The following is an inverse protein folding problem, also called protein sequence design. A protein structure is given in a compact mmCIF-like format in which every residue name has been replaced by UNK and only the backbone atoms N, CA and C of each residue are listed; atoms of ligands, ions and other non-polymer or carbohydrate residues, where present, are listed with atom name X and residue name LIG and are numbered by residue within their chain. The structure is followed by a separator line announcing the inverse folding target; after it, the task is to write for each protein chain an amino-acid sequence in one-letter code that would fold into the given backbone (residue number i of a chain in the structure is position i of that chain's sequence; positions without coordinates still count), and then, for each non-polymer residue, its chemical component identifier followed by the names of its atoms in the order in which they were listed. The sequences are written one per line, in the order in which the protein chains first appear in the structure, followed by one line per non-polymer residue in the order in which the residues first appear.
data_IF_754581543506
#
_entry.id   IF_754581543506
#
_cell.length_a   1.000
_cell.length_b   1.000
_cell.length_c   1.000
_cell.angle_alpha   90.00
_cell.angle_beta   90.00
_cell.angle_gamma   90.00
#
_symmetry.space_group_name_H-M   'P 1'
#
loop_
_entity.id
_entity.type
_entity.pdbx_description
1 polymer ?
#
# COMPACT_ATOMS: atom_id res chain seq x y z
N UNK A 1 -6.64 9.73 -19.10
CA UNK A 1 -5.24 9.97 -18.21
C UNK A 1 -4.27 9.86 -19.36
N UNK A 2 -2.86 10.73 -19.33
CA UNK A 2 -2.20 10.72 -20.23
C UNK A 2 -1.19 10.00 -20.00
N UNK A 3 -0.21 9.19 -20.98
CA UNK A 3 0.72 8.37 -20.40
C UNK A 3 1.67 8.56 -19.00
N UNK A 4 2.20 9.85 -18.96
CA UNK A 4 2.71 10.28 -17.80
C UNK A 4 2.40 10.25 -16.10
N UNK A 5 0.87 10.52 -16.62
CA UNK A 5 -0.11 10.47 -15.57
C UNK A 5 -0.49 8.62 -14.76
N UNK A 6 -0.43 7.63 -15.82
CA UNK A 6 -0.79 6.14 -15.59
C UNK A 6 0.53 5.56 -15.03
N UNK A 7 1.82 6.43 -15.47
CA UNK A 7 3.44 5.96 -14.85
C UNK A 7 3.44 6.52 -13.56
N UNK A 8 3.36 7.32 -13.16
CA UNK A 8 3.37 8.11 -11.92
C UNK A 8 2.31 7.11 -11.35
N UNK A 9 0.96 6.53 -11.62
CA UNK A 9 0.13 6.22 -10.85
C UNK A 9 0.79 4.12 -10.68
N UNK A 10 0.94 3.55 -11.84
CA UNK A 10 2.03 2.73 -11.53
C UNK A 10 3.04 2.48 -10.65
N UNK A 11 3.70 3.54 -10.69
CA UNK A 11 4.96 3.96 -9.48
C UNK A 11 4.16 4.22 -8.21
N UNK A 12 3.59 4.26 -7.95
CA UNK A 12 2.43 4.70 -6.81
C UNK A 12 1.91 3.46 -6.50
N UNK A 13 1.36 2.77 -7.00
CA UNK A 13 1.08 1.38 -6.42
C UNK A 13 2.12 0.16 -6.48
N UNK A 14 2.96 0.41 -7.19
CA UNK A 14 4.27 -0.29 -6.62
C UNK A 14 4.77 0.12 -5.01
N UNK A 15 4.53 1.55 -4.59
CA UNK A 15 5.39 1.59 -3.89
C UNK A 15 4.26 1.46 -2.79
N UNK A 16 3.13 1.68 -2.68
CA UNK A 16 2.24 1.13 -2.24
C UNK A 16 2.03 -0.26 -1.26
N UNK A 17 2.55 -1.43 -2.65
CA UNK A 17 2.40 -2.68 -3.01
C UNK A 17 3.92 -3.26 -1.90
N UNK A 18 4.99 -2.03 -1.99
CA UNK A 18 5.81 -2.55 -1.13
C UNK A 18 5.88 -2.26 0.09
N UNK A 19 5.12 -1.24 0.92
CA UNK A 19 5.18 -0.79 2.02
C UNK A 19 3.80 -1.58 2.49
N UNK A 20 3.37 -2.03 2.15
CA UNK A 20 1.95 -3.36 2.57
C UNK A 20 2.40 -4.76 2.76
N UNK A 21 3.84 -4.87 2.13
CA UNK A 21 4.51 -5.78 2.21
C UNK A 21 5.26 -5.62 3.41
N UNK A 22 6.44 -4.80 3.39
CA UNK A 22 7.27 -4.54 4.48
C UNK A 22 6.31 -4.36 6.02
N UNK A 23 5.29 -3.75 6.28
CA UNK A 23 4.25 -3.94 7.02
C UNK A 23 4.04 -5.31 7.46
N UNK A 24 3.51 -5.99 7.18
CA UNK A 24 2.75 -7.33 7.08
C UNK A 24 4.50 -8.31 7.39
N UNK A 25 5.69 -8.15 6.72
CA UNK A 25 6.42 -8.99 6.55
C UNK A 25 7.18 -8.90 7.62
N UNK A 26 7.81 -7.59 8.26
CA UNK A 26 8.76 -6.87 9.13
C UNK A 26 7.97 -6.49 10.36
N UNK A 27 6.93 -5.57 10.38
CA UNK A 27 6.59 -4.62 11.30
C UNK A 27 5.87 -5.31 11.83
N UNK A 28 4.73 -5.61 11.73
CA UNK A 28 3.75 -6.79 12.24
C UNK A 28 4.36 -8.26 12.72
N UNK A 29 5.46 -8.50 12.44
CA UNK A 29 6.61 -9.90 12.88
C UNK A 29 7.02 -9.08 13.96
N UNK A 30 7.61 -8.15 14.03
CA UNK A 30 8.69 -7.61 15.06
C UNK A 30 7.97 -7.06 16.60
N UNK A 31 6.81 -6.24 16.03
CA UNK A 31 6.00 -5.91 16.84
C UNK A 31 5.04 -7.50 17.37
N UNK A 32 4.85 -7.85 16.73
CA UNK A 32 3.90 -9.17 17.39
C UNK A 32 5.26 -10.18 18.51
N UNK A 33 6.21 -10.14 18.65
CA UNK A 33 7.38 -10.62 19.51
C UNK A 33 7.63 -9.94 20.22
N UNK A 34 8.31 -8.46 19.91
CA UNK A 34 8.92 -7.52 20.99
C UNK A 34 7.57 -6.44 21.24
N UNK A 35 6.28 -6.40 21.25
CA UNK A 35 5.36 -5.53 21.46
C UNK A 35 5.58 -3.82 20.64
N UNK A 36 6.68 -3.40 19.86
CA UNK A 36 6.87 -2.56 19.06
C UNK A 36 7.60 -2.81 17.87
N UNK A 37 7.63 -2.09 16.89
CA UNK A 37 8.06 -2.20 15.81
C UNK A 37 9.53 -1.93 15.68
N UNK A 38 10.12 -1.39 14.46
CA UNK A 38 11.30 -0.97 14.40
C UNK A 38 11.71 0.49 14.41
N UNK A 39 10.43 1.33 13.66
CA UNK A 39 9.52 2.61 13.80
C UNK A 39 9.05 2.37 15.30
N UNK A 40 8.90 1.53 16.38
CA UNK A 40 8.22 2.57 17.50
C UNK A 40 6.61 1.79 17.49
N UNK A 41 6.00 1.14 15.99
CA UNK A 41 4.60 0.94 16.38
C UNK A 41 4.29 -0.16 17.38
N UNK A 42 2.89 -0.44 17.53
CA UNK A 42 2.30 -0.68 17.99
C UNK A 42 1.95 -1.89 17.22
N UNK A 43 1.38 -3.30 17.27
CA UNK A 43 0.33 -4.36 16.66
C UNK A 43 -0.91 -3.28 16.17
N UNK A 44 -1.40 -2.67 17.15
CA UNK A 44 -2.51 -1.93 16.25
C UNK A 44 -2.73 -0.78 16.09
N UNK A 45 -1.22 -0.05 15.68
CA UNK A 45 -1.00 1.04 14.69
C UNK A 45 -0.64 0.01 13.30
N UNK A 46 0.27 -0.75 13.49
CA UNK A 46 0.60 -1.87 12.28
C UNK A 46 -0.88 -1.69 10.95
N UNK A 47 -1.75 -2.66 12.29
CA UNK A 47 -2.84 -3.30 11.38
C UNK A 47 -3.77 -2.26 10.88
N UNK A 48 -3.64 -0.74 11.66
CA UNK A 48 -4.35 0.14 10.93
C UNK A 48 -3.70 0.77 9.70
N UNK A 49 -2.52 0.66 9.99
CA UNK A 49 -1.41 1.36 8.47
C UNK A 49 -1.94 0.44 7.48
N UNK A 50 -1.71 -1.16 7.68
CA UNK A 50 -2.22 -2.22 6.85
C UNK A 50 -3.50 -1.88 6.01
N UNK A 51 -4.07 -1.90 6.75
CA UNK A 51 -6.06 -1.66 5.98
C UNK A 51 -6.22 -0.31 5.52
N UNK A 52 -5.24 0.54 6.12
CA UNK A 52 -5.35 2.17 5.44
C UNK A 52 -4.64 2.29 3.77
N UNK A 53 -3.24 1.79 3.94
CA UNK A 53 -2.66 1.34 2.83
C UNK A 53 -3.17 0.27 1.85
N UNK A 54 -4.06 -0.80 1.85
CA UNK A 54 -4.88 -1.44 1.48
C UNK A 54 -6.12 -1.33 0.84
N UNK A 55 -6.98 0.03 1.13
CA UNK A 55 -7.70 1.02 0.93
C UNK A 55 -7.04 1.64 -0.62
N UNK A 56 -5.71 2.63 -0.04
CA UNK A 56 -5.35 2.97 -1.25
C UNK A 56 -4.70 2.47 -2.28
N UNK A 57 -4.79 1.22 -1.90
CA UNK A 57 -3.92 -0.05 -3.35
C UNK A 57 -5.21 0.19 -4.45
N UNK A 58 -6.67 -0.55 -3.64
CA UNK A 58 -7.86 -0.66 -3.95
C UNK A 58 -8.75 1.06 -5.12
N UNK A 59 -8.33 1.75 -4.21
CA UNK A 59 -8.69 3.13 -4.98
C UNK A 59 -7.61 3.52 -6.74
N UNK A 60 -6.07 3.10 -5.92
CA UNK A 60 -5.81 3.50 -7.27
C UNK A 60 -6.04 2.16 -8.67
N UNK A 61 -5.99 0.68 -7.83
CA UNK A 61 -6.07 -0.26 -8.50
C UNK A 61 -6.85 0.47 -9.62
N UNK A 62 -8.44 0.89 -9.16
CA UNK A 62 -9.88 1.15 -9.72
C UNK A 62 -9.49 1.84 -10.60
N UNK A 63 -8.77 3.11 -10.03
CA UNK A 63 -8.49 4.48 -10.93
C UNK A 63 -7.45 4.05 -12.72
N UNK A 64 -6.88 2.85 -12.30
CA UNK A 64 -6.07 2.78 -13.61
C UNK A 64 -6.50 1.33 -14.33
N UNK A 65 -7.63 0.65 -13.68
CA UNK A 65 -8.84 0.08 -14.30
C UNK A 65 -9.83 0.99 -14.99
N UNK A 66 -10.28 1.71 -14.57
CA UNK A 66 -11.64 2.64 -15.22
C UNK A 66 -10.99 3.66 -16.36
N UNK A 67 -9.62 3.86 -15.90
CA UNK A 67 -9.10 4.46 -17.25
C UNK A 67 -8.60 3.64 -18.16
N UNK A 68 -8.23 2.20 -17.91
CA UNK A 68 -7.59 1.45 -18.98
C UNK A 68 -8.94 1.16 -19.56
N UNK A 69 -9.76 1.33 -19.36
CA UNK A 69 -11.18 0.65 -20.27
C UNK A 69 -11.98 1.85 -21.13
N UNK A 70 -11.31 3.28 -21.07
CA UNK A 70 -12.02 4.07 -21.83
C UNK A 70 -10.98 4.70 -22.84
N UNK A 71 -9.53 3.46 -23.02
CA UNK A 71 -8.45 3.89 -23.80
C UNK A 71 -9.36 2.31 -25.00
N UNK A 72 -9.92 1.50 -25.06
CA UNK A 72 -10.57 0.47 -25.94
C UNK A 72 -12.11 1.01 -27.21
#
# INVERSE_FOLDING_TARGET
MNDREYEDLILQLGNLREHARQLAETDYVTALYKGYSASGQTLAEINEEISTTDEEIRLLERQIDDDEVDYE
#
